data_IF_046953797926
#
_entry.id   IF_046953797926
#
_cell.length_a   1.000
_cell.length_b   1.000
_cell.length_c   1.000
_cell.angle_alpha   90.00
_cell.angle_beta   90.00
_cell.angle_gamma   90.00
#
_symmetry.space_group_name_H-M   'P 1'
#
loop_
_entity.id
_entity.type
_entity.pdbx_description
1 polymer ?
#
# COMPACT_ATOMS: atom_id res chain seq x y z
N UNK A 1 -15.15 -12.44 -1.69
CA UNK A 1 -14.55 -12.35 -1.42
C UNK A 1 -13.62 -12.19 -0.69
N UNK A 2 -13.69 -11.77 -0.94
CA UNK A 2 -13.35 -11.90 -0.49
C UNK A 2 -11.98 -11.89 0.06
N UNK A 3 -11.59 -11.59 0.10
CA UNK A 3 -10.74 -11.34 0.34
C UNK A 3 -10.19 -11.27 1.27
N UNK A 4 -9.92 -11.17 1.76
CA UNK A 4 -10.02 -11.38 3.23
C UNK A 4 -8.89 -10.47 3.98
N UNK A 5 -8.33 -9.51 3.27
CA UNK A 5 -7.22 -9.15 3.89
C UNK A 5 -8.07 -7.01 4.21
N UNK A 6 -7.69 -6.39 5.58
CA UNK A 6 -8.27 -5.24 5.38
C UNK A 6 -6.98 -4.32 5.00
N UNK A 7 -6.77 -4.33 4.24
CA UNK A 7 -5.46 -3.90 3.72
C UNK A 7 -6.32 -2.47 2.51
N UNK A 8 -5.78 -1.44 2.14
CA UNK A 8 -5.98 -0.51 1.06
C UNK A 8 -4.73 0.13 0.56
N UNK A 9 -5.47 1.02 -0.91
CA UNK A 9 -3.68 1.91 -0.58
C UNK A 9 -4.29 2.78 -1.46
N UNK A 10 -4.19 3.86 -1.50
CA UNK A 10 -4.11 5.40 -1.67
C UNK A 10 -3.24 6.21 -2.59
N UNK A 11 -3.62 6.71 -3.65
CA UNK A 11 -2.30 7.52 -4.62
C UNK A 11 -2.62 9.05 -4.17
N UNK A 12 -1.71 9.65 -3.99
CA UNK A 12 -1.73 11.06 -3.28
C UNK A 12 -0.46 11.93 -4.58
N UNK A 13 -1.27 12.90 -4.83
CA UNK A 13 0.10 13.69 -5.74
C UNK A 13 1.31 14.11 -4.23
N UNK A 14 2.47 14.59 -4.86
CA UNK A 14 4.00 14.59 -3.62
C UNK A 14 3.25 15.82 -3.33
N UNK A 15 3.61 16.00 -2.27
CA UNK A 15 3.16 17.92 -2.23
C UNK A 15 4.95 18.68 -2.46
N UNK A 16 5.61 17.81 -2.80
CA UNK A 16 6.74 18.99 -3.21
C UNK A 16 6.77 18.67 -4.99
N UNK A 17 6.04 18.40 -5.25
CA UNK A 17 6.24 18.35 -6.79
C UNK A 17 4.85 17.65 -7.37
N UNK A 18 3.57 18.40 -7.67
CA UNK A 18 2.39 17.83 -8.11
C UNK A 18 2.64 17.05 -9.20
N UNK A 19 3.14 17.28 -9.78
CA UNK A 19 3.67 16.65 -11.29
C UNK A 19 3.85 14.54 -10.84
N UNK A 20 4.12 14.27 -10.11
CA UNK A 20 4.66 13.05 -9.36
C UNK A 20 3.43 12.92 -8.09
N UNK A 21 3.70 11.68 -8.04
CA UNK A 21 2.61 10.63 -7.65
C UNK A 21 3.38 9.40 -6.31
N UNK A 22 2.42 9.77 -5.27
CA UNK A 22 3.00 8.88 -4.17
C UNK A 22 1.75 7.92 -3.65
N UNK A 23 2.49 6.94 -3.10
CA UNK A 23 0.93 5.75 -2.01
C UNK A 23 1.24 5.61 -0.87
N UNK A 24 0.28 5.17 -0.51
CA UNK A 24 0.32 4.83 0.72
C UNK A 24 -0.42 3.66 1.49
N UNK A 25 -0.27 2.60 1.99
CA UNK A 25 -0.85 1.22 2.16
C UNK A 25 -1.23 1.21 3.81
N UNK A 26 -2.57 1.55 3.80
CA UNK A 26 -3.32 1.18 5.22
C UNK A 26 -4.12 0.01 5.61
N UNK A 27 -3.97 0.23 6.69
CA UNK A 27 -4.92 -0.74 7.54
C UNK A 27 -5.96 0.08 8.00
N UNK A 28 -7.47 0.49 7.68
CA UNK A 28 -8.35 1.20 8.49
C UNK A 28 -7.18 2.62 8.28
N UNK A 29 -7.28 3.04 9.36
CA UNK A 29 -6.81 4.20 9.89
C UNK A 29 -4.81 4.21 9.65
N UNK A 30 -4.86 2.76 9.93
CA UNK A 30 -2.93 2.79 10.51
C UNK A 30 -2.09 2.90 9.20
N UNK A 31 -1.34 3.45 8.97
CA UNK A 31 -0.29 3.64 7.64
C UNK A 31 0.56 2.27 8.54
N UNK A 32 0.70 1.08 6.99
CA UNK A 32 1.67 0.07 7.37
C UNK A 32 2.76 0.36 6.15
N UNK A 33 2.78 0.71 5.49
CA UNK A 33 3.56 1.09 4.42
C UNK A 33 3.67 2.81 3.22
N UNK A 34 4.76 3.24 3.16
CA UNK A 34 4.29 5.03 1.97
C UNK A 34 5.67 3.96 0.90
N UNK A 35 5.40 4.75 0.01
CA UNK A 35 6.24 4.53 -1.47
C UNK A 35 7.41 5.34 -1.04
N UNK A 36 9.20 4.18 -1.19
CA UNK A 36 10.07 4.82 -1.14
C UNK A 36 10.13 6.54 -2.00
N UNK A 37 9.33 6.48 -2.65
CA UNK A 37 9.64 7.43 -3.65
C UNK A 37 8.70 8.20 -4.43
N UNK A 38 8.65 9.16 -4.66
CA UNK A 38 7.66 9.64 -5.51
C UNK A 38 7.64 8.90 -7.34
N UNK A 39 6.79 8.73 -8.27
CA UNK A 39 6.77 8.22 -8.80
C UNK A 39 6.20 9.14 -10.35
N UNK A 40 6.71 9.09 -11.23
CA UNK A 40 6.50 9.58 -12.37
C UNK A 40 5.11 9.62 -13.20
N UNK A 41 4.07 8.69 -12.50
CA UNK A 41 3.07 8.81 -13.33
C UNK A 41 1.71 7.87 -12.43
N UNK A 42 1.05 8.22 -12.14
CA UNK A 42 -0.06 7.70 -11.33
C UNK A 42 -0.81 5.65 -11.05
N UNK A 43 -0.31 5.56 -12.69
CA UNK A 43 -0.44 4.28 -12.94
C UNK A 43 0.81 3.55 -12.52
N UNK A 44 2.02 4.20 -12.54
CA UNK A 44 3.40 3.94 -11.74
C UNK A 44 3.09 3.44 -10.23
N UNK A 45 2.29 4.32 -9.35
CA UNK A 45 2.20 4.04 -8.37
C UNK A 45 1.14 3.74 -8.12
N UNK A 46 0.09 3.38 -9.01
CA UNK A 46 -0.80 2.32 -8.36
C UNK A 46 0.06 0.69 -8.28
N UNK A 47 0.40 0.56 -10.02
CA UNK A 47 1.23 -0.61 -9.54
C UNK A 47 2.21 -0.84 -8.62
N UNK A 48 2.73 -0.23 -8.26
CA UNK A 48 3.94 -0.38 -7.04
C UNK A 48 2.74 -0.83 -5.36
N UNK A 49 1.83 0.43 -5.59
CA UNK A 49 0.84 0.29 -4.39
C UNK A 49 0.02 -1.15 -4.34
N UNK A 50 0.06 -1.69 -5.39
CA UNK A 50 -0.90 -2.68 -5.10
C UNK A 50 -0.06 -4.05 -4.84
N UNK A 51 1.17 -3.93 -5.86
CA UNK A 51 2.44 -4.75 -5.10
C UNK A 51 2.74 -4.96 -3.72
N UNK A 52 2.49 -3.89 -3.32
CA UNK A 52 3.16 -3.28 -1.60
C UNK A 52 1.61 -4.13 -0.61
N UNK A 53 0.68 -3.94 -1.52
CA UNK A 53 -0.30 -4.18 -0.49
C UNK A 53 -0.59 -5.72 -0.31
N UNK A 54 -0.05 -6.33 -1.67
CA UNK A 54 -0.50 -7.92 -1.66
C UNK A 54 0.73 -8.77 -1.04
N UNK A 55 1.74 -7.91 -0.96
CA UNK A 55 2.67 -8.45 -0.54
C UNK A 55 2.51 -8.45 1.26
N UNK A 56 1.82 -7.63 2.12
CA UNK A 56 1.48 -7.21 2.85
C UNK A 56 0.11 -8.33 3.03
N UNK A 57 -0.56 -8.63 2.57
CA UNK A 57 -1.68 -9.49 2.38
C UNK A 57 -1.51 -11.10 2.63
N UNK A 58 -0.54 -11.14 1.58
CA UNK A 58 0.40 -12.51 2.07
C UNK A 58 0.59 -13.05 3.17
N UNK A 59 1.25 -12.24 4.46
CA UNK A 59 1.72 -12.48 5.66
C UNK A 59 0.85 -12.55 6.64
N UNK A 60 -0.25 -11.37 6.09
CA UNK A 60 -1.29 -11.27 7.28
C UNK A 60 -1.87 -12.32 7.57
N UNK A 61 -2.69 -13.08 7.29
CA UNK A 61 -3.13 -13.82 7.84
C UNK A 61 -2.32 -15.30 8.51
N UNK A 62 -1.24 -15.49 8.08
CA UNK A 62 -0.62 -15.79 9.11
C UNK A 62 0.37 -15.48 10.41
N UNK A 63 0.51 -14.09 10.63
CA UNK A 63 0.93 -13.62 10.93
C UNK A 63 0.55 -14.14 12.61
N UNK A 64 -0.35 -14.22 12.57
CA UNK A 64 -0.47 -14.73 14.21
C UNK A 64 -0.02 -16.78 14.23
N UNK A 65 0.16 -16.75 14.14
CA UNK A 65 0.28 -17.84 14.91
C UNK A 65 0.99 -17.93 15.27
N UNK A 66 1.03 -17.37 14.85
CA UNK A 66 2.18 -17.79 15.77
C UNK A 66 2.15 -17.78 16.95
N UNK A 67 1.80 -17.84 17.00
CA UNK A 67 1.37 -18.03 18.02
C UNK A 67 0.84 -19.02 18.51
N UNK A 68 1.53 -19.37 18.16
CA UNK A 68 1.26 -19.95 18.80
C UNK A 68 1.20 -20.57 19.55
#
# INVERSE_FOLDING_TARGET
>A
MSEGHPFTYKIEPDPLNAARFRWTVREGTQVHVRSPHAHSSRGEAEEEASAAMLKLAETWPRKPRAAT
#
